data_IF_441931314744
#
_entry.id   IF_441931314744
#
_cell.length_a   1.000
_cell.length_b   1.000
_cell.length_c   1.000
_cell.angle_alpha   90.00
_cell.angle_beta   90.00
_cell.angle_gamma   90.00
#
_symmetry.space_group_name_H-M   'P 1'
#
loop_
_entity.id
_entity.type
_entity.pdbx_description
1 polymer ?
#
# COMPACT_ATOMS: atom_id res chain seq x y z
N UNK A 1 -28.14 -29.31 -16.82
CA UNK A 1 -27.77 -29.18 -15.10
C UNK A 1 -26.11 -29.35 -15.06
N UNK A 2 -25.44 -28.55 -15.76
CA UNK A 2 -24.51 -27.92 -16.05
C UNK A 2 -23.28 -26.39 -15.85
N UNK A 3 -24.66 -25.70 -15.07
CA UNK A 3 -23.87 -24.23 -14.92
C UNK A 3 -24.27 -23.88 -13.87
N UNK A 4 -24.03 -24.41 -11.97
CA UNK A 4 -24.66 -24.00 -10.91
C UNK A 4 -23.46 -24.53 -10.28
N UNK A 5 -22.84 -25.69 -11.02
CA UNK A 5 -21.34 -25.68 -9.98
C UNK A 5 -19.97 -24.85 -10.05
N UNK A 6 -20.15 -23.82 -11.67
CA UNK A 6 -19.20 -22.59 -11.68
C UNK A 6 -19.65 -21.28 -10.84
N UNK A 7 -20.80 -21.33 -10.31
CA UNK A 7 -21.12 -20.16 -9.79
C UNK A 7 -20.27 -20.15 -8.34
N UNK A 8 -20.05 -21.35 -7.08
CA UNK A 8 -20.12 -21.69 -5.97
C UNK A 8 -17.95 -21.50 -5.98
N UNK A 9 -17.56 -21.67 -6.83
CA UNK A 9 -15.88 -21.29 -6.89
C UNK A 9 -15.70 -20.08 -7.08
N UNK A 10 -16.04 -19.28 -7.06
CA UNK A 10 -16.00 -17.68 -7.00
C UNK A 10 -15.86 -17.03 -6.09
N UNK A 11 -16.68 -17.93 -4.66
CA UNK A 11 -16.82 -16.62 -3.99
C UNK A 11 -15.72 -17.32 -2.50
N UNK A 12 -15.19 -18.41 -3.35
CA UNK A 12 -14.04 -18.61 -2.23
C UNK A 12 -12.50 -18.14 -2.37
N UNK A 13 -12.04 -17.46 -3.17
CA UNK A 13 -11.39 -16.44 -3.23
C UNK A 13 -11.10 -14.88 -2.71
N UNK A 14 -12.16 -14.49 -2.50
CA UNK A 14 -12.62 -13.14 -1.70
C UNK A 14 -12.42 -13.08 -0.37
N UNK A 15 -12.25 -14.11 -0.08
CA UNK A 15 -12.28 -14.16 1.68
C UNK A 15 -10.59 -14.46 1.64
N UNK A 16 -10.00 -15.39 0.89
CA UNK A 16 -8.72 -15.12 0.82
C UNK A 16 -8.03 -13.99 1.14
N UNK A 17 -8.44 -13.29 -0.34
CA UNK A 17 -7.39 -11.59 -0.45
C UNK A 17 -8.06 -10.56 0.66
N UNK A 18 -9.45 -11.06 1.43
CA UNK A 18 -9.33 -10.16 2.49
C UNK A 18 -8.79 -10.36 3.76
N UNK A 19 -8.68 -11.80 4.09
CA UNK A 19 -7.70 -11.80 5.31
C UNK A 19 -6.15 -11.61 4.72
N UNK A 20 -5.68 -11.95 3.72
CA UNK A 20 -4.14 -11.27 3.16
C UNK A 20 -3.97 -9.81 3.60
N UNK A 21 -5.04 -8.93 2.90
CA UNK A 21 -5.19 -7.62 2.95
C UNK A 21 -5.27 -7.16 4.21
N UNK A 22 -6.49 -7.27 5.38
CA UNK A 22 -6.28 -6.53 6.70
C UNK A 22 -4.67 -7.14 7.65
N UNK A 23 -4.44 -8.44 7.07
CA UNK A 23 -2.58 -8.71 7.68
C UNK A 23 -1.57 -7.80 7.24
N UNK A 24 -2.19 -7.77 5.73
CA UNK A 24 -0.58 -6.17 5.65
C UNK A 24 -0.81 -5.15 5.86
N UNK A 25 -1.81 -4.86 6.25
CA UNK A 25 -2.35 -3.52 6.62
C UNK A 25 -1.80 -3.67 8.02
N UNK A 26 -2.01 -4.30 8.70
CA UNK A 26 -1.60 -4.60 10.62
C UNK A 26 -0.21 -4.47 10.05
N UNK A 27 1.20 -5.19 9.49
CA UNK A 27 2.17 -5.39 8.99
C UNK A 27 2.55 -4.08 8.78
N UNK A 28 1.90 -3.13 7.92
CA UNK A 28 2.20 -1.92 7.44
C UNK A 28 2.18 -0.77 8.64
N UNK A 29 0.90 -1.14 9.15
CA UNK A 29 0.96 -0.09 10.62
C UNK A 29 1.86 -0.66 11.68
N UNK A 30 2.65 -1.65 11.87
CA UNK A 30 3.81 -1.96 12.73
C UNK A 30 4.69 -1.19 12.28
N UNK A 31 5.03 -0.85 11.23
CA UNK A 31 6.32 -0.46 10.13
C UNK A 31 7.28 -1.21 10.45
N UNK A 32 7.14 -2.83 11.16
CA UNK A 32 8.10 -3.48 10.76
C UNK A 32 7.79 -4.53 9.68
N UNK A 33 8.92 -3.35 8.60
CA UNK A 33 8.01 -4.01 7.00
C UNK A 33 9.36 -5.20 6.43
N UNK A 34 8.77 -6.34 6.80
CA UNK A 34 9.96 -7.68 5.81
C UNK A 34 10.36 -7.72 4.16
N UNK A 35 11.35 -7.63 3.98
CA UNK A 35 11.82 -7.80 3.06
C UNK A 35 10.88 -8.46 1.71
N UNK A 36 9.99 -8.88 2.01
CA UNK A 36 9.14 -10.28 1.70
C UNK A 36 8.00 -9.10 0.98
N UNK A 37 7.51 -8.33 2.22
CA UNK A 37 6.38 -7.26 1.79
C UNK A 37 6.97 -6.29 1.42
N UNK A 38 8.39 -5.75 1.20
CA UNK A 38 9.00 -4.49 0.33
C UNK A 38 8.94 -5.26 -1.72
N UNK A 39 9.14 -6.90 -1.13
CA UNK A 39 9.58 -6.66 -2.58
C UNK A 39 7.63 -7.10 -3.38
N UNK A 40 6.90 -7.34 -2.75
CA UNK A 40 5.33 -7.15 -2.87
C UNK A 40 4.74 -5.88 -3.26
N UNK A 41 5.11 -5.25 -2.63
CA UNK A 41 4.67 -3.85 -2.80
C UNK A 41 5.14 -3.03 -3.93
N UNK A 42 6.75 -3.72 -4.14
CA UNK A 42 7.52 -3.20 -5.35
C UNK A 42 6.82 -4.03 -6.93
N UNK A 43 5.95 -4.98 -6.57
CA UNK A 43 5.25 -5.93 -7.55
C UNK A 43 3.97 -5.69 -7.56
N UNK A 44 3.58 -4.21 -6.82
CA UNK A 44 1.94 -4.50 -6.57
C UNK A 44 2.00 -2.42 -7.16
N UNK A 45 3.26 -2.27 -7.40
CA UNK A 45 3.18 -0.72 -7.78
C UNK A 45 2.68 -0.33 -9.27
N UNK A 46 1.83 -0.63 -9.65
CA UNK A 46 1.00 -0.79 -10.81
C UNK A 46 -0.61 0.10 -10.93
N UNK A 47 -0.82 1.19 -11.14
CA UNK A 47 -1.66 1.96 -11.26
C UNK A 47 -2.85 1.12 -11.68
N UNK A 48 -3.00 0.63 -12.48
CA UNK A 48 -4.25 -0.63 -13.30
C UNK A 48 -4.69 -1.85 -11.71
N UNK A 49 -3.52 -1.78 -11.00
CA UNK A 49 -4.12 -2.93 -9.89
C UNK A 49 -5.00 -1.82 -8.93
N UNK A 50 -4.80 -0.82 -8.63
CA UNK A 50 -5.98 0.03 -7.70
C UNK A 50 -5.43 -0.20 -6.27
N UNK A 51 -4.53 -1.03 -5.91
CA UNK A 51 -3.80 -1.38 -4.67
C UNK A 51 -4.22 -0.10 -3.79
N UNK A 52 -3.39 0.94 -4.03
CA UNK A 52 -3.44 2.54 -3.07
C UNK A 52 -5.32 2.46 -2.54
N UNK A 53 -6.24 2.20 -3.34
CA UNK A 53 -7.77 2.53 -3.08
C UNK A 53 -8.10 1.05 -2.36
N UNK A 54 -7.61 -0.23 -2.51
CA UNK A 54 -7.71 -1.11 -1.33
C UNK A 54 -7.10 -1.17 -0.05
N UNK A 55 -5.63 -0.61 -0.07
CA UNK A 55 -5.69 -0.65 1.28
C UNK A 55 -5.51 1.01 1.95
N UNK A 56 -6.40 1.74 1.60
CA UNK A 56 -7.09 2.86 1.80
C UNK A 56 -8.42 2.41 2.55
N UNK A 57 -9.31 1.96 1.68
CA UNK A 57 -10.18 0.93 1.73
C UNK A 57 -10.14 0.19 3.60
N UNK A 58 -9.16 -0.34 3.41
CA UNK A 58 -8.69 -1.72 4.53
C UNK A 58 -8.23 -1.30 5.79
N UNK A 59 -7.98 -0.64 5.56
CA UNK A 59 -6.62 1.02 6.45
C UNK A 59 -8.11 1.64 7.22
N UNK A 60 -9.71 1.70 6.89
CA UNK A 60 -10.88 2.48 7.40
C UNK A 60 -10.58 3.58 7.23
N UNK A 61 -9.95 4.29 6.00
CA UNK A 61 -9.62 5.64 6.21
C UNK A 61 -11.11 5.82 5.21
N UNK A 62 -11.78 7.06 5.54
CA UNK A 62 -13.38 7.69 5.27
C UNK A 62 -13.34 8.07 3.82
N UNK A 63 -12.19 8.26 3.53
CA UNK A 63 -12.06 9.27 2.11
C UNK A 63 -11.25 8.95 1.04
N UNK A 64 -11.05 7.68 0.51
CA UNK A 64 -10.26 7.10 -0.17
C UNK A 64 -10.60 7.37 -1.48
N UNK A 65 -9.44 7.20 -2.53
CA UNK A 65 -9.34 7.90 -3.88
C UNK A 65 -9.50 6.64 -4.67
N UNK A 66 -10.32 6.49 -5.50
CA UNK A 66 -10.36 5.20 -6.31
C UNK A 66 -9.12 5.18 -7.10
N UNK A 67 -8.24 6.36 -7.80
CA UNK A 67 -7.09 6.42 -8.51
C UNK A 67 -5.79 6.55 -7.97
N UNK A 68 -6.15 6.68 -6.91
CA UNK A 68 -4.71 6.57 -5.79
C UNK A 68 -3.96 5.46 -6.06
N UNK A 69 -2.79 5.95 -6.19
CA UNK A 69 -1.84 4.96 -6.34
C UNK A 69 -0.86 3.93 -5.36
N UNK A 70 -0.48 3.31 -5.44
CA UNK A 70 -0.09 2.31 -4.39
C UNK A 70 0.57 3.42 -3.03
N UNK A 71 1.13 4.53 -3.48
CA UNK A 71 1.96 5.28 -2.56
C UNK A 71 1.08 6.01 -1.61
N UNK A 72 -0.13 6.50 -2.31
CA UNK A 72 -1.02 6.97 -1.74
C UNK A 72 -1.65 5.97 -0.79
N UNK A 73 -1.92 5.04 -0.92
CA UNK A 73 -2.14 4.08 -0.29
C UNK A 73 -2.03 3.86 0.95
N UNK A 74 0.01 3.61 1.05
CA UNK A 74 0.57 3.15 2.03
C UNK A 74 0.66 4.52 2.93
N UNK A 75 0.56 5.65 2.33
CA UNK A 75 0.41 7.66 3.15
C UNK A 75 -1.14 7.43 3.90
N UNK A 76 -1.99 6.65 3.56
CA UNK A 76 -3.24 6.51 4.04
C UNK A 76 -2.97 5.88 5.09
N UNK A 77 -2.48 4.14 4.92
CA UNK A 77 -2.37 3.27 6.44
C UNK A 77 -1.67 3.44 6.82
N UNK A 78 -0.63 4.39 6.70
CA UNK A 78 0.46 5.51 7.95
C UNK A 78 -0.68 6.50 8.77
N UNK A 79 -1.47 6.40 8.73
CA UNK A 79 -2.46 7.92 8.71
C UNK A 79 -1.96 9.04 8.67
N UNK A 80 -1.09 9.49 7.10
CA UNK A 80 -0.75 10.46 6.74
C UNK A 80 -1.92 11.72 6.57
N UNK A 81 -0.90 13.13 6.82
CA UNK A 81 -2.37 13.93 6.89
C UNK A 81 -1.64 14.00 5.15
N UNK A 82 -2.63 14.89 4.56
CA UNK A 82 -2.89 15.44 2.72
C UNK A 82 -1.94 14.27 2.07
N UNK A 83 -2.40 13.15 2.21
CA UNK A 83 -1.73 12.14 1.13
C UNK A 83 -1.46 12.74 -0.44
N UNK A 84 -0.27 12.81 -1.36
CA UNK A 84 -0.49 13.02 -2.45
C UNK A 84 -1.00 11.59 -3.30
N UNK A 85 -2.01 12.05 -4.17
CA UNK A 85 -2.98 10.76 -5.04
C UNK A 85 -1.91 9.99 -5.77
N UNK A 86 -1.22 10.93 -6.58
CA UNK A 86 -0.01 10.19 -7.41
C UNK A 86 1.38 9.50 -6.74
N UNK A 87 1.12 9.78 -5.70
CA UNK A 87 2.75 9.63 -4.62
C UNK A 87 3.25 8.34 -5.47
N UNK A 88 4.59 8.38 -5.60
CA UNK A 88 5.51 7.11 -5.96
C UNK A 88 5.34 6.14 -4.75
N UNK A 89 5.90 4.85 -5.03
CA UNK A 89 6.42 3.99 -4.00
C UNK A 89 6.92 4.42 -2.82
N UNK A 90 7.98 5.44 -3.22
CA UNK A 90 9.70 5.57 -2.85
C UNK A 90 8.60 6.84 -1.61
N UNK A 91 7.59 7.44 -2.14
CA UNK A 91 6.62 8.22 -1.35
C UNK A 91 6.15 7.66 -0.32
N UNK A 92 5.33 6.81 -0.71
CA UNK A 92 4.61 6.14 0.39
C UNK A 92 5.52 4.94 1.48
N UNK A 93 6.67 4.41 1.09
CA UNK A 93 7.37 4.20 2.07
C UNK A 93 7.81 5.36 2.76
N UNK A 94 8.66 6.22 2.90
CA UNK A 94 8.59 7.70 3.37
C UNK A 94 7.43 8.02 4.42
N UNK A 95 6.22 7.93 4.21
CA UNK A 95 5.25 7.98 5.11
C UNK A 95 5.45 6.94 5.87
N UNK A 96 5.12 5.74 5.22
CA UNK A 96 4.91 4.82 6.23
C UNK A 96 6.17 4.70 7.48
N UNK A 97 7.68 5.40 7.09
CA UNK A 97 8.54 5.86 8.12
C UNK A 97 8.51 6.88 9.36
N UNK A 98 6.87 7.02 9.18
CA UNK A 98 6.60 8.55 9.83
C UNK A 98 7.18 9.93 9.62
N UNK A 99 8.08 9.89 8.70
CA UNK A 99 8.36 10.96 7.92
C UNK A 99 7.03 12.02 7.51
N UNK A 100 7.47 13.23 8.07
CA UNK A 100 6.13 14.27 7.12
C UNK A 100 6.91 15.11 6.07
N UNK A 101 7.87 15.33 6.00
CA UNK A 101 8.76 15.49 4.78
C UNK A 101 8.98 14.57 3.46
N UNK A 102 7.75 14.10 2.93
CA UNK A 102 7.88 13.25 1.58
C UNK A 102 7.94 13.31 0.65
N UNK A 103 8.56 13.49 -0.16
CA UNK A 103 8.20 13.83 -1.81
C UNK A 103 7.85 12.70 -2.69
N UNK A 104 6.98 13.86 -2.92
CA UNK A 104 5.33 13.24 -4.18
C UNK A 104 6.06 12.17 -4.95
N UNK A 105 7.34 12.67 -5.69
CA UNK A 105 7.90 11.45 -7.33
C UNK A 105 9.02 10.88 -6.46
N UNK A 106 9.25 10.62 -5.10
CA UNK A 106 10.87 10.07 -4.13
C UNK A 106 11.10 8.85 -5.30
N UNK A 107 12.27 8.31 -5.44
CA UNK A 107 12.36 7.18 -5.75
C UNK A 107 12.22 5.79 -4.65
N UNK A 108 12.43 4.86 -5.16
CA UNK A 108 12.07 3.58 -4.07
C UNK A 108 13.38 3.48 -3.19
N UNK A 109 14.32 3.93 -3.76
CA UNK A 109 15.90 3.93 -3.04
C UNK A 109 15.64 5.11 -2.02
N UNK A 110 15.28 6.29 -2.17
CA UNK A 110 14.84 7.28 -0.74
C UNK A 110 14.31 7.04 -0.32
N UNK A 111 12.88 6.26 -0.55
CA UNK A 111 11.72 5.36 0.55
C UNK A 111 12.59 4.11 0.82
N UNK A 112 13.08 3.23 0.80
CA UNK A 112 14.04 2.95 1.86
C UNK A 112 14.75 3.40 2.55
N UNK A 113 15.68 4.65 1.95
CA UNK A 113 16.66 4.88 2.93
C UNK A 113 15.83 5.70 4.04
N UNK A 114 15.54 5.99 3.73
CA UNK A 114 13.94 6.99 5.05
C UNK A 114 13.91 5.60 6.14
N UNK A 115 13.31 4.84 5.21
CA UNK A 115 12.70 3.81 6.04
C UNK A 115 13.72 2.93 7.07
N UNK A 116 14.62 2.58 6.50
CA UNK A 116 15.79 2.44 7.44
C UNK A 116 16.14 3.22 8.47
N UNK A 117 15.75 4.61 8.54
CA UNK A 117 16.21 5.54 9.70
C UNK A 117 17.51 6.34 8.96
N UNK A 118 17.79 5.80 7.90
CA UNK A 118 18.94 6.47 7.80
C UNK A 118 19.02 8.67 7.14
N UNK A 119 20.18 8.85 7.20
CA UNK A 119 20.32 10.29 7.51
C UNK A 119 20.51 10.48 6.12
N UNK A 120 20.49 12.05 5.65
CA UNK A 120 20.48 12.21 4.06
C UNK A 120 20.06 11.75 2.82
N UNK A 121 19.21 10.97 3.07
CA UNK A 121 18.12 10.13 2.10
C UNK A 121 17.85 11.44 0.92
N UNK A 122 18.15 11.21 -0.48
CA UNK A 122 18.00 11.85 -1.56
C UNK A 122 16.68 11.19 -2.15
N UNK A 123 15.49 12.37 -2.75
CA UNK A 123 14.37 12.13 -3.75
C UNK A 123 14.26 11.71 -4.99
#
# INVERSE_FOLDING_TARGET
>A
MKYLITAFLLCASTASLGNNLEALVDELQSRELSLETIAALVQLDNPRLKVGYGLCEAAGQPMCKPDGSLGYGLCEVADGTLCKKNGSLGYGLCMLAGSKNCREKGSLGYGLCVLAGEKNCKP
#
